data_IF_344548551577
#
_entry.id   IF_344548551577
#
_cell.length_a   1.000
_cell.length_b   1.000
_cell.length_c   1.000
_cell.angle_alpha   90.00
_cell.angle_beta   90.00
_cell.angle_gamma   90.00
#
_symmetry.space_group_name_H-M   'P 1'
#
loop_
_entity.id
_entity.type
_entity.pdbx_description
1 polymer ?
#
# COMPACT_ATOMS: atom_id res chain seq x y z
N UNK A 1 17.35 13.20 -10.30
CA UNK A 1 16.02 12.24 -9.33
C UNK A 1 15.26 12.93 -8.45
N UNK A 2 13.96 13.22 -8.58
CA UNK A 2 13.46 13.70 -7.51
C UNK A 2 12.99 13.18 -6.43
N UNK A 3 12.78 13.79 -5.74
CA UNK A 3 12.35 12.97 -3.95
C UNK A 3 10.84 12.84 -4.01
N UNK A 4 10.77 11.91 -3.33
CA UNK A 4 9.13 11.84 -2.12
C UNK A 4 8.99 13.03 -1.32
N UNK A 5 7.84 13.22 -1.60
CA UNK A 5 7.66 14.63 -0.94
C UNK A 5 6.94 14.10 0.41
N UNK A 6 6.74 13.85 1.58
CA UNK A 6 5.65 13.26 2.60
C UNK A 6 4.44 14.66 2.61
N UNK A 7 3.15 14.33 2.31
CA UNK A 7 2.59 15.57 2.67
C UNK A 7 1.34 15.13 3.89
N UNK A 8 0.58 15.89 4.64
CA UNK A 8 -0.60 15.20 5.47
C UNK A 8 -1.91 16.02 4.46
N UNK A 9 -1.97 14.85 4.32
CA UNK A 9 -3.37 15.18 3.16
C UNK A 9 -4.81 15.64 3.60
N UNK A 10 -4.98 14.67 4.84
CA UNK A 10 -6.00 15.24 5.50
C UNK A 10 -5.85 15.60 7.12
N UNK A 11 -6.54 16.30 7.66
CA UNK A 11 -6.41 16.33 9.42
C UNK A 11 -7.14 15.13 10.12
N UNK A 12 -6.64 15.44 11.17
CA UNK A 12 -7.66 13.97 11.88
C UNK A 12 -9.05 14.26 11.59
N UNK A 13 -10.12 12.75 11.51
CA UNK A 13 -11.20 12.89 11.30
C UNK A 13 -11.71 12.04 11.84
N UNK A 14 -12.70 12.09 12.83
CA UNK A 14 -13.84 11.39 13.19
C UNK A 14 -14.52 10.03 12.52
N UNK A 15 -13.75 9.08 12.14
CA UNK A 15 -14.77 7.69 11.53
C UNK A 15 -15.40 6.87 12.49
N UNK A 16 -15.92 5.79 11.59
CA UNK A 16 -16.62 5.28 12.58
C UNK A 16 -15.79 3.78 13.66
N UNK A 17 -14.13 3.88 13.23
CA UNK A 17 -13.44 3.53 13.79
C UNK A 17 -12.31 4.24 14.95
N UNK A 18 -12.84 5.70 15.24
CA UNK A 18 -11.98 6.05 16.09
C UNK A 18 -11.73 7.50 14.92
N UNK A 19 -10.25 8.12 15.36
CA UNK A 19 -9.86 8.84 14.60
C UNK A 19 -8.73 8.66 13.34
N UNK A 20 -9.19 9.13 12.44
CA UNK A 20 -7.70 8.72 11.56
C UNK A 20 -7.04 10.08 10.67
N UNK A 21 -6.11 10.04 10.18
CA UNK A 21 -4.74 10.61 9.60
C UNK A 21 -4.84 9.79 7.97
N UNK A 22 -4.90 10.96 7.33
CA UNK A 22 -4.02 10.51 5.78
C UNK A 22 -3.24 11.13 5.22
N UNK A 23 -2.44 10.50 5.10
CA UNK A 23 -1.13 10.87 4.40
C UNK A 23 -0.48 10.51 3.06
N UNK A 24 0.13 11.57 2.61
CA UNK A 24 0.89 10.35 1.22
C UNK A 24 2.60 11.18 1.52
N UNK A 25 2.85 9.78 0.54
CA UNK A 25 4.50 10.32 -0.40
C UNK A 25 4.30 10.09 -1.47
N UNK A 26 4.34 11.38 -2.52
CA UNK A 26 4.46 11.74 -3.53
C UNK A 26 5.07 12.05 -4.55
N UNK A 27 5.56 11.79 -5.87
CA UNK A 27 6.30 12.50 -6.94
C UNK A 27 5.63 12.52 -8.09
N UNK A 28 6.10 13.36 -8.84
CA UNK A 28 4.67 13.87 -9.85
C UNK A 28 3.63 12.80 -10.57
N UNK A 29 4.72 11.66 -10.80
CA UNK A 29 3.89 10.55 -11.62
C UNK A 29 3.45 9.18 -10.94
N UNK A 30 3.88 8.98 -9.38
CA UNK A 30 3.08 8.09 -8.82
C UNK A 30 3.06 8.75 -7.21
N UNK A 31 1.99 8.00 -5.98
CA UNK A 31 2.25 8.43 -4.90
C UNK A 31 2.04 7.22 -3.68
N UNK A 32 2.06 6.87 -2.93
CA UNK A 32 1.92 6.36 -1.77
C UNK A 32 1.20 6.77 -0.44
N UNK A 33 -0.61 6.40 -1.08
CA UNK A 33 -1.05 6.92 0.39
C UNK A 33 -1.99 6.15 1.08
N UNK A 34 -1.57 6.52 2.49
CA UNK A 34 -1.83 5.30 3.64
C UNK A 34 -2.94 6.63 4.64
N UNK A 35 -3.93 5.40 5.09
CA UNK A 35 -4.72 6.00 5.99
C UNK A 35 -4.29 5.16 7.47
N UNK A 36 -4.07 6.38 7.98
CA UNK A 36 -3.36 5.78 9.61
C UNK A 36 -4.18 5.93 10.74
N UNK A 37 -4.66 4.74 11.74
CA UNK A 37 -5.56 4.90 12.72
C UNK A 37 -4.28 3.84 13.65
N UNK A 38 -4.77 4.26 14.76
CA UNK A 38 -3.84 4.35 16.35
C UNK A 38 -3.27 2.49 16.02
N UNK A 39 -4.45 1.08 15.47
CA UNK A 39 -4.18 -0.16 15.17
C UNK A 39 -4.20 -0.67 13.91
N UNK A 40 -4.62 0.36 13.13
CA UNK A 40 -5.16 -0.05 11.60
C UNK A 40 -4.35 1.09 10.96
N UNK A 41 -3.36 0.42 9.95
CA UNK A 41 -2.87 1.36 8.04
C UNK A 41 -3.66 0.42 7.25
N UNK A 42 -4.10 1.47 6.35
CA UNK A 42 -4.00 0.83 4.80
C UNK A 42 -3.35 1.65 4.14
N UNK A 43 -2.41 0.99 3.11
CA UNK A 43 -1.50 1.57 2.21
C UNK A 43 -2.16 1.36 0.41
N UNK A 44 -2.81 2.24 -0.37
CA UNK A 44 -3.07 2.40 -1.64
C UNK A 44 -1.42 3.53 -2.53
N UNK A 45 -1.69 2.14 -3.84
CA UNK A 45 -0.36 2.82 -4.69
C UNK A 45 -1.00 3.41 -5.67
N UNK A 46 -0.83 4.97 -6.09
CA UNK A 46 -1.25 5.22 -7.10
C UNK A 46 -0.16 5.85 -8.05
N UNK A 47 -0.82 5.33 -9.58
CA UNK A 47 0.19 6.00 -11.17
C UNK A 47 -0.86 6.29 -11.62
N UNK A 48 -0.32 7.40 -11.83
CA UNK A 48 -1.10 8.41 -12.60
C UNK A 48 -2.65 8.26 -12.14
N UNK A 49 -4.14 8.21 -13.12
CA UNK A 49 -5.24 7.63 -12.12
C UNK A 49 -5.48 6.21 -12.05
N UNK A 50 -5.04 5.08 -12.08
CA UNK A 50 -4.62 4.22 -11.51
C UNK A 50 -4.28 3.93 -10.02
N UNK A 51 -5.00 3.60 -9.47
CA UNK A 51 -4.94 3.00 -7.96
C UNK A 51 -5.06 1.24 -7.44
N UNK A 52 -4.10 0.91 -6.42
CA UNK A 52 -4.18 -0.56 -6.12
C UNK A 52 -3.51 -0.55 -4.81
N UNK A 53 -4.15 -1.46 -3.96
CA UNK A 53 -3.29 -1.62 -2.41
C UNK A 53 -2.02 -2.75 -2.70
N UNK A 54 -1.58 -2.63 -1.48
CA UNK A 54 -0.40 -3.14 -0.72
C UNK A 54 -0.58 -5.00 -1.59
N UNK A 55 -1.54 -5.40 -1.02
CA UNK A 55 -1.53 -6.94 -1.29
C UNK A 55 -1.33 -6.88 -2.70
N UNK A 56 -2.24 -6.37 -3.48
CA UNK A 56 -2.41 -6.27 -5.00
C UNK A 56 -0.95 -5.94 -5.42
N UNK A 57 -0.03 -4.83 -5.08
CA UNK A 57 1.12 -4.69 -5.36
C UNK A 57 2.40 -5.67 -5.23
N UNK A 58 2.52 -6.44 -4.24
CA UNK A 58 3.14 -7.65 -3.82
C UNK A 58 2.63 -8.77 -4.00
N UNK A 59 1.47 -9.09 -5.00
CA UNK A 59 1.21 -10.07 -5.76
C UNK A 59 1.72 -9.91 -7.37
N UNK A 60 1.85 -8.33 -8.01
CA UNK A 60 2.41 -7.74 -8.67
C UNK A 60 3.87 -8.34 -9.07
N UNK A 61 4.48 -8.37 -8.20
CA UNK A 61 6.03 -8.59 -7.60
C UNK A 61 6.08 -10.44 -7.21
N UNK A 62 5.47 -10.78 -7.30
CA UNK A 62 5.32 -12.40 -7.35
C UNK A 62 5.76 -12.42 -5.72
N UNK A 63 5.60 -11.47 -4.85
CA UNK A 63 6.21 -11.88 -3.28
C UNK A 63 4.90 -11.76 -2.40
N UNK A 64 3.69 -12.17 -2.51
CA UNK A 64 2.45 -12.37 -2.25
C UNK A 64 2.95 -13.06 -0.41
N UNK A 65 3.76 -14.01 -0.84
CA UNK A 65 4.34 -15.09 0.38
C UNK A 65 5.18 -14.19 1.40
N UNK A 66 5.52 -13.18 1.05
CA UNK A 66 6.84 -12.91 2.01
C UNK A 66 5.94 -11.14 2.09
N UNK A 67 4.94 -11.08 2.04
CA UNK A 67 4.56 -9.94 2.68
C UNK A 67 3.99 -10.04 3.57
N UNK A 68 4.46 -8.95 4.24
CA UNK A 68 4.22 -9.02 5.87
C UNK A 68 3.36 -7.26 6.48
N UNK A 69 3.26 -6.82 5.63
CA UNK A 69 1.92 -6.32 5.56
C UNK A 69 0.37 -6.63 5.13
N UNK A 70 -0.94 -6.47 6.10
CA UNK A 70 -0.70 -5.35 7.31
C UNK A 70 -0.24 -6.28 8.70
N UNK A 71 -0.07 -7.56 8.32
CA UNK A 71 -0.01 -8.40 9.15
C UNK A 71 -0.66 -8.82 10.41
N UNK A 72 -0.42 -9.64 11.50
CA UNK A 72 -1.21 -9.61 12.96
C UNK A 72 -1.07 -8.73 13.54
N UNK A 73 -2.13 -7.90 14.13
CA UNK A 73 -2.09 -6.51 15.40
C UNK A 73 -1.49 -7.39 16.38
N UNK A 74 -0.66 -6.14 17.06
CA UNK A 74 0.55 -7.09 18.03
C UNK A 74 0.69 -5.59 18.70
N UNK A 75 -0.33 -4.57 19.63
CA UNK A 75 -0.58 -4.14 20.16
C UNK A 75 0.43 -2.54 19.59
N UNK A 76 1.15 -2.81 19.15
CA UNK A 76 2.33 -1.65 18.67
C UNK A 76 1.36 -0.82 17.77
N UNK A 77 1.91 0.71 18.34
CA UNK A 77 1.06 1.78 17.80
C UNK A 77 1.74 2.16 16.08
N UNK A 78 3.10 1.56 15.41
CA UNK A 78 3.78 1.55 14.69
C UNK A 78 4.16 0.11 13.94
N UNK A 79 3.35 -1.12 14.58
CA UNK A 79 3.66 -2.33 13.87
C UNK A 79 3.07 -2.44 12.32
N UNK A 80 2.42 -1.85 12.21
CA UNK A 80 2.06 -2.05 10.59
C UNK A 80 2.71 -1.05 9.62
N UNK A 81 3.41 -0.14 10.41
CA UNK A 81 4.53 0.88 9.68
C UNK A 81 5.72 0.18 9.54
N UNK A 82 5.86 -0.73 10.35
CA UNK A 82 7.23 -1.30 10.45
C UNK A 82 7.13 -2.38 9.84
N UNK A 83 5.84 -3.15 9.48
CA UNK A 83 5.88 -4.40 8.20
C UNK A 83 6.03 -3.70 7.11
N UNK A 84 5.29 -2.32 6.68
CA UNK A 84 5.45 -1.72 5.53
C UNK A 84 6.38 -1.42 5.00
N UNK A 85 7.27 -1.09 5.89
CA UNK A 85 8.65 -0.44 5.84
C UNK A 85 9.45 -1.62 5.22
N UNK A 86 9.68 -2.99 5.52
CA UNK A 86 10.43 -4.36 5.74
C UNK A 86 9.82 -5.14 3.97
N UNK A 87 8.43 -4.20 3.77
CA UNK A 87 8.05 -4.85 2.94
C UNK A 87 8.83 -4.15 1.69
N UNK A 88 8.66 -2.65 1.96
CA UNK A 88 9.39 -1.60 0.74
C UNK A 88 10.83 -1.81 0.43
N UNK A 89 11.13 -2.79 0.81
CA UNK A 89 12.93 -3.39 0.49
C UNK A 89 12.50 -3.77 -0.77
N UNK A 90 11.45 -4.39 -0.92
CA UNK A 90 11.09 -5.12 -2.59
C UNK A 90 10.36 -3.79 -3.42
N UNK A 91 10.49 -2.49 -2.53
CA UNK A 91 9.49 -1.51 -3.72
C UNK A 91 10.55 -1.17 -4.71
N UNK A 92 11.68 -1.76 -5.16
CA UNK A 92 12.25 -0.47 -5.94
C UNK A 92 11.65 -0.15 -7.53
N UNK A 93 10.68 -1.08 -7.68
CA UNK A 93 9.55 -0.97 -9.06
C UNK A 93 8.76 0.24 -8.58
N UNK A 94 8.31 0.11 -7.66
CA UNK A 94 7.25 1.86 -7.96
C UNK A 94 7.99 2.71 -6.96
N UNK A 95 9.47 2.80 -6.01
CA UNK A 95 10.03 3.46 -5.77
C UNK A 95 10.86 4.20 -6.23
N UNK A 96 11.88 3.65 -7.65
CA UNK A 96 12.73 4.23 -8.82
C UNK A 96 12.66 3.63 -10.24
N UNK A 97 11.37 2.43 -10.45
CA UNK A 97 11.71 2.11 -11.53
C UNK A 97 10.39 2.46 -12.51
N UNK A 98 9.99 1.65 -13.14
CA UNK A 98 9.33 2.29 -14.49
C UNK A 98 7.83 2.07 -13.82
N UNK A 99 6.58 2.51 -13.27
CA UNK A 99 5.53 2.18 -12.61
C UNK A 99 4.33 2.53 -13.77
N UNK A 100 4.67 2.43 -15.20
CA UNK A 100 3.72 1.99 -16.45
C UNK A 100 3.46 0.48 -16.72
N UNK A 101 5.13 0.14 -16.31
CA UNK A 101 5.20 -1.48 -16.37
C UNK A 101 4.59 -2.23 -15.38
N UNK A 102 4.58 -2.12 -14.00
CA UNK A 102 4.47 -2.33 -12.82
C UNK A 102 2.97 -2.14 -13.21
N UNK A 103 2.25 -0.98 -13.46
CA UNK A 103 0.57 -0.85 -13.49
C UNK A 103 0.01 -1.70 -14.92
N UNK A 104 0.30 -2.06 -15.90
CA UNK A 104 0.26 -2.75 -16.86
C UNK A 104 0.19 -4.14 -16.27
N UNK A 105 1.26 -4.77 -15.31
CA UNK A 105 1.38 -6.08 -14.52
C UNK A 105 0.35 -6.42 -13.58
N UNK A 106 0.14 -5.15 -12.77
CA UNK A 106 -1.16 -5.22 -11.84
C UNK A 106 -2.88 -5.59 -12.34
N UNK A 107 -3.00 -4.65 -13.60
CA UNK A 107 -3.88 -4.99 -14.38
C UNK A 107 -4.09 -6.24 -15.09
N UNK A 108 -2.66 -7.17 -15.34
CA UNK A 108 -2.94 -8.16 -15.89
C UNK A 108 -3.23 -9.26 -14.90
N UNK A 109 -2.97 -9.11 -13.94
CA UNK A 109 -3.20 -10.11 -12.72
C UNK A 109 -4.78 -10.88 -12.69
N UNK A 110 -4.48 -11.95 -12.20
CA UNK A 110 -5.87 -12.81 -12.20
C UNK A 110 -7.01 -12.07 -11.23
N UNK A 111 -8.09 -12.08 -11.68
CA UNK A 111 -8.71 -11.69 -10.10
C UNK A 111 -8.76 -12.65 -8.76
N UNK A 112 -8.74 -12.11 -7.91
CA UNK A 112 -8.67 -13.37 -6.60
C UNK A 112 -9.62 -14.36 -6.23
N UNK A 113 -9.53 -15.30 -6.45
CA UNK A 113 -10.93 -16.89 -5.96
C UNK A 113 -10.71 -15.87 -4.17
N UNK A 114 -11.69 -14.93 -4.38
CA UNK A 114 -12.75 -14.96 -3.09
C UNK A 114 -13.75 -15.72 -2.45
N UNK A 115 -14.02 -15.42 -1.22
CA UNK A 115 -15.38 -16.41 -0.70
C UNK A 115 -14.99 -18.04 -0.95
N UNK A 116 -16.14 -18.67 -1.29
CA UNK A 116 -16.43 -19.81 -1.71
C UNK A 116 -15.21 -20.22 -2.72
N UNK A 117 -15.15 -19.50 -4.03
CA UNK A 117 -14.26 -19.87 -4.86
C UNK A 117 -12.74 -20.22 -4.64
N UNK A 118 -12.32 -19.46 -2.88
CA UNK A 118 -11.04 -20.50 -2.93
C UNK A 118 -10.99 -21.79 -2.29
N UNK A 119 -12.30 -22.40 -1.90
CA UNK A 119 -12.31 -23.61 -1.08
C UNK A 119 -12.13 -24.43 -2.35
N UNK A 120 -11.93 -24.76 -3.58
CA UNK A 120 -11.71 -25.90 -4.27
C UNK A 120 -10.57 -26.26 -4.70
#
# INVERSE_FOLDING_TARGET
MERFRFEITQQPIQGSGGFFAVGSFARPDRRIRFWARYENLRVDYCVGDFEFDHHTYMRALSREKEALFPGIHDDTLFGGFRRLLDDLDYGDEFLSGDTQALAERVKALPPEKTGFAALG
#
